data_IF_655896747442
#
_entry.id   IF_655896747442
#
_cell.length_a   1.000
_cell.length_b   1.000
_cell.length_c   1.000
_cell.angle_alpha   90.00
_cell.angle_beta   90.00
_cell.angle_gamma   90.00
#
_symmetry.space_group_name_H-M   'P 1'
#
loop_
_entity.id
_entity.type
_entity.pdbx_description
1 polymer ?
#
# COMPACT_ATOMS: atom_id res chain seq x y z
N UNK A 1 2.69 3.51 -13.65
CA UNK A 1 2.61 4.43 -12.67
C UNK A 1 4.25 4.06 -11.86
N UNK A 2 4.60 4.79 -11.81
CA UNK A 2 5.81 4.40 -10.58
C UNK A 2 5.63 4.22 -9.39
N UNK A 3 5.64 3.59 -8.45
CA UNK A 3 4.79 3.14 -7.22
C UNK A 3 5.44 4.34 -6.06
N UNK A 4 6.29 4.90 -6.10
CA UNK A 4 6.55 5.74 -5.64
C UNK A 4 5.81 6.81 -4.86
N UNK A 5 4.89 7.18 -6.03
CA UNK A 5 4.07 8.29 -5.81
C UNK A 5 2.58 8.02 -4.90
N UNK A 6 2.23 6.92 -5.12
CA UNK A 6 1.51 6.52 -3.93
C UNK A 6 2.02 6.53 -2.41
N UNK A 7 3.18 6.38 -2.29
CA UNK A 7 3.60 5.86 -0.93
C UNK A 7 4.24 7.44 -0.48
N UNK A 8 4.13 8.39 -0.90
CA UNK A 8 4.41 9.84 -0.47
C UNK A 8 3.24 10.70 0.27
N UNK A 9 1.89 9.94 -0.33
CA UNK A 9 0.83 10.53 0.27
C UNK A 9 0.78 10.96 1.72
N UNK A 10 0.56 11.93 2.71
CA UNK A 10 -0.16 11.73 3.34
C UNK A 10 -1.53 11.14 3.76
N UNK A 11 -2.07 10.68 4.73
CA UNK A 11 -3.33 9.69 5.47
C UNK A 11 -4.39 10.41 4.90
N UNK A 12 -4.67 11.52 4.92
CA UNK A 12 -5.91 12.64 4.29
C UNK A 12 -5.74 12.45 2.81
N UNK A 13 -4.57 12.20 2.41
CA UNK A 13 -4.85 12.12 0.49
C UNK A 13 -4.81 11.08 0.47
N UNK A 14 -4.35 9.96 1.01
CA UNK A 14 -4.24 8.46 0.52
C UNK A 14 -5.94 8.34 0.51
N UNK A 15 -7.25 9.00 1.66
CA UNK A 15 -8.21 8.71 2.03
C UNK A 15 -9.19 9.43 1.02
N UNK A 16 -8.66 10.44 0.90
CA UNK A 16 -9.42 11.17 -0.46
C UNK A 16 -9.38 10.58 -1.60
N UNK A 17 -8.71 9.81 -2.17
CA UNK A 17 -8.11 9.13 -3.60
C UNK A 17 -8.80 7.62 -3.68
N UNK A 18 -8.78 7.29 -2.25
CA UNK A 18 -9.90 5.84 -2.09
C UNK A 18 -11.37 6.36 -2.45
N UNK A 19 -11.79 7.40 -1.64
CA UNK A 19 -13.03 7.60 -1.28
C UNK A 19 -13.73 8.40 -2.77
N UNK A 20 -13.10 8.48 -3.58
CA UNK A 20 -12.76 9.10 -4.49
C UNK A 20 -12.92 8.03 -5.69
N UNK A 21 -12.42 7.27 -5.73
CA UNK A 21 -12.46 5.94 -6.46
C UNK A 21 -11.13 5.68 -7.31
N UNK A 22 -10.05 6.86 -6.92
CA UNK A 22 -8.86 7.57 -8.19
C UNK A 22 -7.97 5.72 -7.98
N UNK A 23 -8.25 5.02 -6.40
CA UNK A 23 -7.14 4.47 -6.76
C UNK A 23 -8.04 3.56 -5.80
N UNK A 24 -7.49 2.39 -6.24
CA UNK A 24 -8.21 1.08 -5.15
C UNK A 24 -6.99 0.79 -3.87
N UNK A 25 -7.55 0.22 -2.57
CA UNK A 25 -7.19 -0.38 -1.64
C UNK A 25 -5.79 -1.48 -1.97
N UNK A 26 -6.38 -2.29 -3.13
CA UNK A 26 -5.38 -3.33 -3.54
C UNK A 26 -4.06 -2.40 -4.33
N UNK A 27 -4.16 -1.68 -4.89
CA UNK A 27 -3.15 -0.42 -5.68
C UNK A 27 -2.23 0.09 -4.68
N UNK A 28 -2.94 0.76 -3.42
CA UNK A 28 -2.37 1.70 -2.51
C UNK A 28 -1.77 0.26 -1.72
N UNK A 29 -1.67 -0.70 -1.18
CA UNK A 29 -1.44 -1.94 -0.17
C UNK A 29 -0.14 -2.47 -1.47
N UNK A 30 0.15 -2.42 -2.65
CA UNK A 30 0.93 -3.27 -3.54
C UNK A 30 1.84 -2.26 -3.63
N UNK A 31 1.96 -0.28 -3.79
CA UNK A 31 2.90 0.20 -3.85
C UNK A 31 3.36 -0.11 -2.39
N UNK A 32 2.91 0.15 -0.92
CA UNK A 32 3.68 -0.19 -0.12
C UNK A 32 4.85 -1.62 0.11
N UNK A 33 4.28 -2.22 -0.41
CA UNK A 33 4.51 -3.80 -0.32
C UNK A 33 5.96 -4.00 -1.15
N UNK A 34 5.96 -3.00 -2.86
CA UNK A 34 7.05 -3.09 -3.56
C UNK A 34 8.04 -1.91 -3.12
N UNK A 35 7.77 -1.08 -2.35
CA UNK A 35 8.61 -0.08 -1.66
C UNK A 35 9.06 -0.87 -0.15
N UNK A 36 8.66 -1.50 0.78
CA UNK A 36 8.85 -2.48 1.99
C UNK A 36 10.16 -3.17 0.79
N UNK A 37 9.75 -4.42 -0.05
CA UNK A 37 10.70 -5.43 -0.54
C UNK A 37 12.02 -4.49 -1.22
N UNK A 38 11.70 -3.15 -1.68
CA UNK A 38 13.35 -2.11 -2.43
C UNK A 38 13.85 -1.98 -1.26
N UNK A 39 13.71 -1.57 0.41
CA UNK A 39 14.01 -1.21 1.24
C UNK A 39 14.35 -1.94 2.49
N UNK A 40 13.77 -2.79 2.88
CA UNK A 40 14.19 -3.22 3.92
C UNK A 40 15.05 -4.29 3.88
N UNK A 41 15.62 -4.83 2.78
CA UNK A 41 17.07 -5.69 3.30
C UNK A 41 18.24 -4.63 3.51
N UNK A 42 18.03 -3.41 3.65
CA UNK A 42 19.25 -2.43 4.14
C UNK A 42 18.67 -1.76 5.41
N UNK A 43 17.47 -1.43 5.10
CA UNK A 43 16.52 -0.53 7.46
C UNK A 43 16.47 -1.75 8.09
N UNK A 44 16.38 -2.88 7.45
CA UNK A 44 15.99 -4.01 8.70
C UNK A 44 14.77 -3.66 9.89
N UNK A 45 13.65 -3.15 9.25
CA UNK A 45 12.66 -2.52 10.66
C UNK A 45 11.57 -3.14 10.60
N UNK A 46 11.36 -4.28 9.68
CA UNK A 46 10.35 -5.65 9.90
C UNK A 46 10.53 -6.41 10.37
N UNK A 47 9.95 -7.28 11.36
CA UNK A 47 10.40 -8.13 12.32
C UNK A 47 9.36 -9.81 10.86
N UNK A 48 8.15 -9.39 10.97
CA UNK A 48 7.63 -10.04 10.37
C UNK A 48 6.40 -9.49 9.25
N UNK A 49 6.89 -10.12 7.50
CA UNK A 49 6.33 -9.40 6.70
C UNK A 49 5.06 -10.31 6.00
N UNK A 50 4.36 -10.24 6.42
CA UNK A 50 2.63 -10.58 6.00
C UNK A 50 2.42 -10.41 4.04
N UNK A 51 2.96 -9.90 2.89
CA UNK A 51 2.50 -9.08 2.21
C UNK A 51 0.63 -9.61 1.71
N UNK A 52 0.73 -11.58 1.86
CA UNK A 52 -0.66 -11.97 1.05
C UNK A 52 -1.92 -11.48 1.91
N UNK A 53 -1.19 -11.60 3.32
CA UNK A 53 -2.67 -11.20 4.54
C UNK A 53 -3.26 -9.43 3.87
N UNK A 54 -2.10 -8.89 3.71
CA UNK A 54 -2.44 -7.25 3.76
C UNK A 54 -3.29 -7.22 2.46
N UNK A 55 -2.85 -7.70 1.44
CA UNK A 55 -3.69 -8.09 -0.20
C UNK A 55 -5.22 -8.94 -0.25
N UNK A 56 -5.22 -9.39 0.72
CA UNK A 56 -6.64 -9.72 0.89
C UNK A 56 -7.11 -9.16 1.79
N UNK A 57 -6.96 -8.56 2.67
CA UNK A 57 -7.72 -7.34 3.57
C UNK A 57 -8.09 -6.32 2.43
N UNK A 58 -6.73 -5.50 1.64
CA UNK A 58 -6.71 -4.68 0.97
C UNK A 58 -8.25 -5.08 -0.26
N UNK A 59 -8.27 -6.09 -1.03
CA UNK A 59 -9.66 -6.42 -2.17
C UNK A 59 -10.92 -6.42 -1.06
N UNK A 60 -10.95 -6.71 0.43
CA UNK A 60 -12.13 -6.85 1.10
C UNK A 60 -12.88 -5.32 1.05
N UNK A 61 -11.10 -4.61 1.31
CA UNK A 61 -11.79 -3.34 1.56
C UNK A 61 -12.60 -2.70 0.30
N UNK A 62 -11.91 -2.84 -0.92
CA UNK A 62 -12.63 -2.39 -1.88
C UNK A 62 -13.77 -3.10 -2.21
N UNK A 63 -14.74 -4.19 -1.95
CA UNK A 63 -16.00 -4.45 -2.13
C UNK A 63 -16.43 -3.97 -1.16
N UNK A 64 -16.47 -3.42 0.07
CA UNK A 64 -17.55 -2.87 0.99
C UNK A 64 -17.92 -0.98 0.52
#
# INVERSE_FOLDING_TARGET
MPSSSLTELSINQANELLLSKKISSVELTKAYIDKIESIEPKLRALITFVPDLALRQARMADKQ
#
